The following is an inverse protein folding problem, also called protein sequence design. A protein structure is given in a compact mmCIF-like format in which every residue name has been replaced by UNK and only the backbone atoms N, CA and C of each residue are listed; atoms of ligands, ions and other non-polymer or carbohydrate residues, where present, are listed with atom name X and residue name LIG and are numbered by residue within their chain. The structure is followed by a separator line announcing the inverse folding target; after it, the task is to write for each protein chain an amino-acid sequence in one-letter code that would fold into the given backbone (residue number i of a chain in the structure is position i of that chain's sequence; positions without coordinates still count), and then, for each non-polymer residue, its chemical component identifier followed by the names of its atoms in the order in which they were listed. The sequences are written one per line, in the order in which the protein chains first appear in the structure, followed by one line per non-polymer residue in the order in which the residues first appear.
data_IF_148199565525
#
_entry.id   IF_148199565525
#
_cell.length_a   1.000
_cell.length_b   1.000
_cell.length_c   1.000
_cell.angle_alpha   90.00
_cell.angle_beta   90.00
_cell.angle_gamma   90.00
#
_symmetry.space_group_name_H-M   'P 1'
#
loop_
_entity.id
_entity.type
_entity.pdbx_description
1 polymer ?
#
# COMPACT_ATOMS: atom_id res chain seq x y z
N UNK A 1 -19.47 11.54 25.64
CA UNK A 1 -18.63 12.70 24.59
C UNK A 1 -19.67 12.52 22.89
N UNK A 2 -20.89 13.55 22.86
CA UNK A 2 -21.12 14.28 21.26
C UNK A 2 -20.19 14.61 20.34
N UNK A 3 -20.49 13.79 19.37
CA UNK A 3 -19.52 14.00 18.46
C UNK A 3 -19.85 15.17 17.12
N UNK A 4 -19.60 16.41 17.24
CA UNK A 4 -20.18 17.40 16.76
C UNK A 4 -19.51 17.21 15.44
N UNK A 5 -19.77 17.26 14.32
CA UNK A 5 -19.33 17.69 12.94
C UNK A 5 -19.70 18.64 12.65
N UNK A 6 -18.96 19.70 12.01
CA UNK A 6 -19.11 20.93 11.58
C UNK A 6 -18.26 21.45 9.83
N UNK A 7 -18.68 21.62 9.48
CA UNK A 7 -18.12 21.70 8.05
C UNK A 7 -17.61 23.86 7.96
N UNK A 8 -17.43 23.94 7.11
CA UNK A 8 -16.58 25.51 7.34
C UNK A 8 -17.72 25.73 5.55
N UNK A 9 -18.57 26.48 5.72
CA UNK A 9 -19.41 26.61 4.69
C UNK A 9 -19.16 28.33 3.57
N UNK A 10 -19.02 29.23 4.57
CA UNK A 10 -17.83 30.12 3.58
C UNK A 10 -16.68 30.71 4.48
N UNK A 11 -16.17 31.42 3.61
CA UNK A 11 -14.49 32.24 3.41
C UNK A 11 -14.97 33.01 4.90
N UNK A 12 -16.14 33.46 5.36
CA UNK A 12 -16.44 34.28 6.62
C UNK A 12 -16.31 33.75 8.08
N UNK A 13 -15.54 32.40 7.83
CA UNK A 13 -15.56 31.34 9.32
C UNK A 13 -16.46 30.62 9.74
N UNK A 14 -18.09 30.74 9.14
CA UNK A 14 -19.66 29.95 9.65
C UNK A 14 -19.50 28.57 9.63
N UNK A 15 -19.23 27.74 10.57
CA UNK A 15 -19.49 26.60 10.42
C UNK A 15 -20.97 26.27 10.61
N UNK A 16 -20.92 25.35 10.15
CA UNK A 16 -22.65 24.37 10.29
C UNK A 16 -22.88 23.03 10.36
N UNK A 17 -23.41 22.55 11.08
CA UNK A 17 -23.82 21.58 11.29
C UNK A 17 -23.62 20.08 9.87
N UNK A 18 -22.66 18.93 10.11
CA UNK A 18 -22.20 18.06 8.85
C UNK A 18 -23.28 16.93 8.93
N UNK A 19 -24.20 16.89 10.01
CA UNK A 19 -25.03 15.47 9.96
C UNK A 19 -25.96 16.11 10.87
N UNK A 20 -27.04 15.50 10.09
CA UNK A 20 -28.74 16.02 10.92
C UNK A 20 -28.64 15.51 12.91
N UNK A 21 -27.87 14.30 13.49
CA UNK A 21 -27.54 14.67 14.83
C UNK A 21 -26.76 15.48 15.03
N UNK A 22 -25.43 16.40 14.58
CA UNK A 22 -24.82 17.43 14.80
C UNK A 22 -25.75 18.79 14.87
N UNK A 23 -26.95 19.06 13.80
CA UNK A 23 -28.42 20.01 14.06
C UNK A 23 -28.87 19.98 14.95
N UNK A 24 -28.99 18.74 15.28
CA UNK A 24 -30.43 18.28 16.63
C UNK A 24 -30.02 18.59 17.78
N UNK A 25 -28.16 18.58 17.70
CA UNK A 25 -27.51 18.69 19.26
C UNK A 25 -27.41 20.54 19.73
N UNK A 26 -27.15 21.34 18.57
CA UNK A 26 -26.91 22.13 18.17
C UNK A 26 -28.37 23.44 18.39
N UNK A 27 -29.66 22.65 18.01
CA UNK A 27 -30.88 23.04 18.31
C UNK A 27 -31.08 22.67 19.61
N UNK A 28 -30.47 21.96 20.75
CA UNK A 28 -30.75 21.58 21.81
C UNK A 28 -30.15 22.73 22.62
N UNK A 29 -28.92 23.37 22.33
CA UNK A 29 -28.43 23.98 23.31
C UNK A 29 -28.52 25.79 23.02
N UNK A 30 -29.41 26.34 24.01
CA UNK A 30 -29.55 27.62 24.09
C UNK A 30 -28.68 28.88 23.51
N UNK A 31 -29.48 29.74 22.79
CA UNK A 31 -28.45 31.19 22.09
C UNK A 31 -28.04 31.09 23.55
N UNK A 32 -26.15 31.68 23.04
CA UNK A 32 -25.88 32.45 24.07
C UNK A 32 -25.32 31.48 25.38
N UNK A 33 -25.29 30.35 25.38
CA UNK A 33 -24.73 28.95 26.13
C UNK A 33 -22.81 29.22 25.38
N UNK A 34 -22.31 28.77 26.25
CA UNK A 34 -20.96 28.90 25.94
C UNK A 34 -20.64 26.90 24.95
N UNK A 35 -20.22 26.32 24.75
CA UNK A 35 -20.03 25.36 24.06
C UNK A 35 -18.37 24.90 23.99
N UNK A 36 -18.37 23.65 24.60
CA UNK A 36 -16.43 23.25 24.52
C UNK A 36 -16.27 22.45 23.94
N UNK A 37 -15.66 22.10 22.50
CA UNK A 37 -15.54 21.24 21.90
C UNK A 37 -14.17 20.62 21.11
N UNK A 38 -13.15 20.04 21.77
CA UNK A 38 -12.56 19.57 20.64
C UNK A 38 -12.36 18.95 19.31
N UNK A 39 -11.68 19.71 18.36
CA UNK A 39 -11.77 19.91 17.32
C UNK A 39 -10.63 19.11 16.77
N UNK A 40 -10.83 17.93 16.08
CA UNK A 40 -10.47 16.98 15.05
C UNK A 40 -10.39 17.22 13.96
N UNK A 41 -9.13 17.78 12.83
CA UNK A 41 -9.23 17.64 11.78
C UNK A 41 -9.48 16.47 11.19
N UNK A 42 -10.55 16.02 10.06
CA UNK A 42 -10.98 14.88 9.56
C UNK A 42 -9.58 14.69 8.57
N UNK A 43 -9.41 13.71 8.08
CA UNK A 43 -8.46 13.91 6.99
C UNK A 43 -9.41 14.23 5.62
N UNK A 44 -8.77 14.55 4.47
CA UNK A 44 -9.74 15.05 3.06
C UNK A 44 -9.79 13.28 2.77
N UNK A 45 -10.98 13.53 2.86
CA UNK A 45 -11.82 12.17 2.11
C UNK A 45 -11.66 12.23 0.74
N UNK A 46 -11.76 13.35 -0.19
CA UNK A 46 -12.15 13.66 -1.66
C UNK A 46 -10.42 13.06 -1.75
N UNK A 47 -9.25 13.39 -1.39
CA UNK A 47 -8.22 13.07 -1.36
C UNK A 47 -7.48 12.35 -1.37
N UNK A 48 -8.33 11.26 0.00
CA UNK A 48 -7.91 9.74 0.33
C UNK A 48 -8.46 8.71 -1.21
N UNK A 49 -9.96 8.79 -0.98
CA UNK A 49 -10.64 8.39 -2.35
C UNK A 49 -10.22 8.28 -3.82
N UNK A 50 -9.37 9.73 -4.18
CA UNK A 50 -8.79 9.68 -5.38
C UNK A 50 -7.36 8.81 -5.51
N UNK A 51 -6.60 8.83 -4.36
CA UNK A 51 -5.36 8.14 -3.98
C UNK A 51 -5.67 6.68 -4.06
N UNK A 52 -6.48 6.10 -3.56
CA UNK A 52 -7.26 4.58 -3.84
C UNK A 52 -7.74 4.57 -5.18
N UNK A 53 -8.35 4.89 -5.69
CA UNK A 53 -8.15 4.98 -7.09
C UNK A 53 -7.30 4.79 -7.96
N UNK A 54 -6.07 5.46 -8.00
CA UNK A 54 -4.35 5.46 -8.10
C UNK A 54 -4.28 4.59 -8.00
N UNK A 55 -4.00 3.84 -7.25
CA UNK A 55 -3.65 2.28 -6.43
C UNK A 55 -4.30 1.11 -6.91
N UNK A 56 -5.63 1.61 -7.04
CA UNK A 56 -6.86 0.46 -8.33
C UNK A 56 -6.30 0.49 -9.58
N UNK A 57 -6.06 1.85 -10.18
CA UNK A 57 -5.60 1.86 -11.77
C UNK A 57 -4.16 1.13 -11.45
N UNK A 58 -3.18 1.46 -10.57
CA UNK A 58 -1.81 0.80 -10.77
C UNK A 58 -1.65 -0.85 -10.68
N UNK A 59 -2.51 -1.04 -9.74
CA UNK A 59 -2.59 -2.25 -9.66
C UNK A 59 -3.27 -3.04 -11.12
N UNK A 60 -4.24 -2.48 -11.71
CA UNK A 60 -4.62 -3.19 -13.08
C UNK A 60 -3.75 -3.03 -14.07
N UNK A 61 -2.70 -2.17 -14.17
CA UNK A 61 -2.05 -1.73 -15.07
C UNK A 61 -0.26 -2.97 -14.72
N UNK A 62 -0.54 -3.09 -13.43
CA UNK A 62 1.19 -3.51 -13.11
C UNK A 62 0.91 -5.39 -13.33
N UNK A 63 2.07 -6.02 -13.87
CA UNK A 63 2.12 -7.24 -14.33
C UNK A 63 2.72 -7.90 -13.16
N UNK A 64 2.47 -9.29 -12.58
CA UNK A 64 3.69 -9.51 -11.79
C UNK A 64 4.73 -10.24 -12.25
N UNK A 65 5.92 -9.61 -11.94
CA UNK A 65 7.14 -10.11 -12.95
C UNK A 65 7.43 -11.19 -11.93
N UNK A 66 7.07 -11.97 -10.62
CA UNK A 66 7.82 -12.82 -9.75
C UNK A 66 6.60 -13.40 -8.82
N UNK A 67 7.17 -14.29 -8.22
CA UNK A 67 6.25 -14.88 -7.29
C UNK A 67 6.23 -16.34 -7.52
N UNK A 68 6.22 -16.75 -8.81
CA UNK A 68 6.58 -18.26 -9.02
C UNK A 68 7.89 -18.95 -8.53
N UNK A 69 8.92 -18.38 -7.64
CA UNK A 69 9.33 -19.32 -6.98
C UNK A 69 9.39 -19.39 -5.49
N UNK A 70 9.20 -20.37 -4.52
CA UNK A 70 9.00 -20.59 -3.47
C UNK A 70 9.98 -19.75 -3.10
N UNK A 71 10.06 -19.11 -1.39
CA UNK A 71 11.34 -18.48 -0.73
C UNK A 71 12.28 -20.05 -0.45
N UNK A 72 11.64 -21.15 -0.46
CA UNK A 72 12.69 -22.43 0.21
C UNK A 72 13.69 -22.28 -1.24
N UNK A 73 13.43 -22.13 -2.49
CA UNK A 73 13.61 -22.91 -3.24
C UNK A 73 14.90 -21.19 -3.71
N UNK A 74 14.61 -20.28 -3.61
CA UNK A 74 15.18 -18.76 -3.42
C UNK A 74 16.38 -19.19 -2.39
N UNK A 75 16.39 -19.58 -0.78
CA UNK A 75 17.20 -19.77 -0.43
C UNK A 75 17.87 -20.97 -0.80
N UNK A 76 17.54 -22.19 -1.12
CA UNK A 76 18.28 -23.02 -2.15
C UNK A 76 19.36 -22.69 -2.80
N UNK A 77 18.87 -22.28 -3.93
CA UNK A 77 19.92 -21.60 -5.12
C UNK A 77 20.79 -20.48 -4.32
N UNK A 78 20.39 -19.93 -3.66
CA UNK A 78 21.55 -18.85 -3.41
C UNK A 78 22.36 -19.04 -1.97
N UNK A 79 22.30 -20.27 -1.23
CA UNK A 79 23.24 -21.60 -0.47
C UNK A 79 23.90 -21.93 -1.35
N UNK A 80 23.45 -22.25 -2.52
CA UNK A 80 24.32 -23.39 -3.60
C UNK A 80 25.10 -22.59 -3.87
N UNK A 81 24.78 -21.17 -4.57
CA UNK A 81 25.80 -20.43 -4.94
C UNK A 81 27.37 -19.77 -4.03
N UNK A 82 26.48 -19.47 -2.49
CA UNK A 82 27.36 -19.13 -1.57
C UNK A 82 28.31 -20.17 -1.56
N UNK A 83 28.02 -21.46 -1.33
CA UNK A 83 29.27 -22.73 -1.17
C UNK A 83 29.79 -22.43 -2.86
N UNK A 84 29.52 -22.27 -4.03
CA UNK A 84 30.11 -22.46 -5.15
C UNK A 84 31.56 -20.69 -4.86
N UNK A 85 30.58 -19.85 -4.44
CA UNK A 85 31.61 -18.57 -4.25
C UNK A 85 33.01 -19.57 -3.08
N UNK A 86 32.84 -19.66 -2.13
CA UNK A 86 33.50 -20.22 -0.97
C UNK A 86 34.66 -20.99 -1.58
N UNK A 87 34.45 -22.12 -2.62
CA UNK A 87 34.79 -22.91 -3.21
C UNK A 87 35.70 -22.50 -4.17
N UNK A 88 35.62 -21.27 -4.76
CA UNK A 88 36.24 -20.78 -5.94
C UNK A 88 37.03 -19.72 -5.39
N UNK A 89 37.07 -19.51 -3.76
CA UNK A 89 38.51 -19.02 -3.35
C UNK A 89 38.20 -17.15 -3.52
N UNK A 90 36.44 -17.01 -3.52
CA UNK A 90 35.85 -15.64 -3.64
C UNK A 90 35.93 -14.82 -5.03
N UNK A 91 37.31 -15.59 -5.84
CA UNK A 91 36.96 -15.00 -6.76
C UNK A 91 36.39 -14.95 -7.56
N UNK A 92 35.63 -15.25 -7.73
CA UNK A 92 34.08 -15.35 -9.28
C UNK A 92 32.83 -14.85 -8.43
N UNK A 93 32.28 -14.20 -7.13
CA UNK A 93 31.90 -13.73 -6.71
C UNK A 93 29.97 -13.26 -7.43
N UNK A 94 30.69 -12.15 -7.83
CA UNK A 94 30.14 -11.59 -8.60
C UNK A 94 29.45 -11.92 -9.77
N UNK A 95 29.99 -12.61 -10.22
CA UNK A 95 30.02 -13.71 -11.73
C UNK A 95 28.20 -14.29 -11.21
N UNK A 96 29.06 -15.25 -10.18
CA UNK A 96 28.18 -16.68 -9.87
C UNK A 96 27.05 -16.31 -9.04
N UNK A 97 26.86 -14.90 -9.02
CA UNK A 97 25.64 -14.53 -8.11
C UNK A 97 24.79 -13.81 -8.97
N UNK A 98 25.04 -13.24 -10.19
CA UNK A 98 24.38 -12.58 -11.62
C UNK A 98 23.98 -13.60 -12.18
N UNK A 99 24.34 -14.59 -12.19
CA UNK A 99 24.42 -15.91 -13.03
C UNK A 99 23.45 -16.69 -12.22
N UNK A 100 23.01 -16.82 -10.87
CA UNK A 100 22.17 -17.04 -10.20
C UNK A 100 20.93 -16.29 -10.40
N UNK A 101 20.90 -14.72 -10.26
CA UNK A 101 19.60 -13.99 -10.28
C UNK A 101 19.19 -14.23 -11.81
N UNK A 102 20.15 -14.27 -12.54
CA UNK A 102 19.62 -14.16 -14.44
C UNK A 102 18.76 -16.15 -14.43
N UNK A 103 19.26 -17.32 -13.65
CA UNK A 103 18.73 -18.39 -13.78
C UNK A 103 17.12 -18.55 -13.01
N UNK A 104 17.16 -17.64 -11.78
CA UNK A 104 15.47 -17.88 -11.36
C UNK A 104 14.87 -16.59 -12.05
N UNK A 105 15.26 -16.05 -12.79
CA UNK A 105 14.60 -15.36 -13.32
C UNK A 105 13.95 -15.84 -14.44
N UNK A 106 14.38 -16.89 -15.23
CA UNK A 106 14.50 -17.66 -16.54
C UNK A 106 13.10 -18.98 -16.18
N UNK A 107 13.91 -19.18 -14.60
CA UNK A 107 13.01 -20.51 -14.32
C UNK A 107 11.77 -19.83 -14.28
N UNK A 108 11.44 -18.47 -12.84
CA UNK A 108 10.33 -17.91 -13.39
C UNK A 108 9.55 -17.50 -14.02
N UNK A 109 9.92 -17.35 -15.17
CA UNK A 109 9.65 -17.20 -16.98
C UNK A 109 8.79 -18.44 -17.62
N UNK A 110 9.76 -19.67 -17.32
CA UNK A 110 9.47 -20.36 -17.73
C UNK A 110 8.12 -21.25 -16.83
N UNK A 111 7.62 -21.30 -15.54
CA UNK A 111 6.81 -21.61 -14.80
C UNK A 111 5.79 -20.87 -15.24
N UNK A 112 6.07 -19.45 -15.62
CA UNK A 112 4.22 -18.42 -15.96
C UNK A 112 4.41 -18.40 -17.42
N UNK A 113 4.91 -19.22 -18.13
CA UNK A 113 4.26 -19.70 -20.03
C UNK A 113 2.62 -19.96 -20.06
N UNK A 114 2.82 -21.24 -18.97
CA UNK A 114 2.06 -22.20 -19.40
C UNK A 114 1.00 -21.64 -17.64
N UNK A 115 0.70 -20.86 -17.04
CA UNK A 115 0.21 -20.64 -15.73
C UNK A 115 0.25 -19.20 -15.80
N UNK A 116 -1.03 -18.64 -15.84
CA UNK A 116 -1.22 -17.39 -15.63
C UNK A 116 -1.14 -16.88 -14.00
N UNK A 117 -0.13 -16.19 -14.04
CA UNK A 117 0.14 -15.28 -12.41
C UNK A 117 -0.90 -14.91 -12.28
N UNK A 118 -1.98 -14.71 -10.96
CA UNK A 118 -2.90 -14.21 -10.56
C UNK A 118 -2.21 -13.25 -9.83
N UNK A 119 -2.75 -11.84 -10.34
CA UNK A 119 -2.51 -10.06 -9.68
C UNK A 119 -2.96 -10.85 -8.09
N UNK A 120 -2.30 -10.05 -7.46
CA UNK A 120 -2.68 -9.77 -6.12
C UNK A 120 -2.10 -8.50 -5.14
N UNK A 121 -2.88 -7.86 -4.26
CA UNK A 121 -2.50 -6.77 -3.69
C UNK A 121 -1.05 -6.71 -2.72
N UNK A 122 -0.76 -7.66 -1.88
CA UNK A 122 0.65 -8.15 -1.50
C UNK A 122 1.53 -8.16 -2.05
N UNK A 123 1.65 -8.80 -3.23
CA UNK A 123 3.33 -8.40 -4.35
C UNK A 123 3.24 -6.87 -4.86
N UNK A 124 2.07 -6.47 -5.22
CA UNK A 124 1.71 -5.32 -5.50
C UNK A 124 2.25 -3.91 -4.45
N UNK A 125 1.81 -4.33 -3.24
CA UNK A 125 2.16 -3.68 -2.17
C UNK A 125 3.63 -3.68 -1.90
N UNK A 126 4.52 -4.50 -2.22
CA UNK A 126 5.91 -4.78 -2.00
C UNK A 126 6.66 -4.17 -3.15
N UNK A 127 6.03 -3.98 -4.50
CA UNK A 127 6.55 -3.03 -5.31
C UNK A 127 6.68 -1.60 -5.74
N UNK A 128 5.36 -1.05 -5.32
CA UNK A 128 5.42 0.21 -4.69
C UNK A 128 5.73 1.04 -3.43
#
# INVERSE_FOLDING_TARGET
MAQLQLVKHTSSGILLPATPESGDFLHSVKIGEWIHADFKRVRNYAFHKRFFKLLQLGFDYWTPAGGSLSPDELQLVNRFVGYLVEMSGQRYGEVLSAAADEFLLLEGQLRTRDVALLKSFEPYRAWV
#
